data_IF_609384281846
#
_entry.id   IF_609384281846
#
_cell.length_a   1.000
_cell.length_b   1.000
_cell.length_c   1.000
_cell.angle_alpha   90.00
_cell.angle_beta   90.00
_cell.angle_gamma   90.00
#
_symmetry.space_group_name_H-M   'P 1'
#
loop_
_entity.id
_entity.type
_entity.pdbx_description
1 polymer ?
#
# COMPACT_ATOMS: atom_id res chain seq x y z
N UNK A 1 65.91 -41.79 -0.56
CA UNK A 1 65.40 -41.60 -0.46
C UNK A 1 64.53 -40.88 -0.68
N UNK A 2 63.69 -40.59 -0.51
CA UNK A 2 62.52 -40.35 0.11
C UNK A 2 61.70 -39.42 -0.20
N UNK A 3 60.97 -39.10 -0.24
CA UNK A 3 60.23 -38.83 0.03
C UNK A 3 59.07 -37.87 0.06
N UNK A 4 58.41 -37.71 -0.08
CA UNK A 4 57.37 -37.28 0.46
C UNK A 4 56.41 -36.51 -0.06
N UNK A 5 56.04 -35.86 0.50
CA UNK A 5 55.39 -36.07 0.26
C UNK A 5 53.94 -35.10 0.64
N UNK A 6 53.74 -34.97 -0.04
CA UNK A 6 52.77 -34.67 0.35
C UNK A 6 51.42 -33.78 0.64
N UNK A 7 51.20 -33.87 0.69
CA UNK A 7 50.80 -33.41 0.83
C UNK A 7 49.21 -32.23 0.73
N UNK A 8 49.03 -31.82 0.77
CA UNK A 8 48.81 -31.86 1.06
C UNK A 8 47.15 -31.09 0.58
N UNK A 9 46.76 -30.86 0.54
CA UNK A 9 46.10 -30.72 0.77
C UNK A 9 45.21 -30.03 1.26
N UNK A 10 44.75 -29.90 0.97
CA UNK A 10 43.93 -29.60 1.62
C UNK A 10 43.08 -28.89 1.13
N UNK A 11 43.02 -28.13 1.34
CA UNK A 11 42.28 -28.74 1.57
C UNK A 11 41.32 -27.29 1.19
N UNK A 12 41.10 -27.19 1.43
CA UNK A 12 40.18 -27.04 0.80
C UNK A 12 39.00 -26.42 1.40
N UNK A 13 38.93 -26.62 1.47
CA UNK A 13 38.20 -26.21 1.85
C UNK A 13 37.48 -25.46 1.57
N UNK A 14 37.60 -25.29 1.84
CA UNK A 14 36.70 -24.38 1.84
C UNK A 14 35.56 -24.32 1.37
N UNK A 15 35.52 -24.16 1.77
CA UNK A 15 35.00 -23.42 1.33
C UNK A 15 34.00 -23.50 1.85
N UNK A 16 33.86 -23.03 1.63
CA UNK A 16 33.17 -22.88 2.19
C UNK A 16 32.43 -22.08 2.17
N UNK A 17 32.23 -21.85 2.43
CA UNK A 17 31.03 -21.24 2.05
C UNK A 17 30.29 -20.98 2.29
N UNK A 18 30.07 -20.62 1.85
CA UNK A 18 29.30 -20.74 2.20
C UNK A 18 28.12 -20.28 2.21
N UNK A 19 28.31 -19.85 1.83
CA UNK A 19 27.22 -19.11 2.83
C UNK A 19 26.56 -18.68 2.18
N UNK A 20 26.62 -18.79 2.47
CA UNK A 20 25.38 -18.62 2.23
C UNK A 20 24.57 -17.60 2.37
N UNK A 21 24.32 -17.94 2.46
CA UNK A 21 23.59 -17.41 2.63
C UNK A 21 22.87 -16.58 2.52
N UNK A 22 22.16 -16.77 2.67
CA UNK A 22 21.42 -16.47 2.54
C UNK A 22 20.75 -15.87 2.79
N UNK A 23 20.37 -15.82 2.89
CA UNK A 23 19.78 -15.22 2.75
C UNK A 23 18.46 -14.89 3.02
N UNK A 24 18.47 -14.81 2.85
CA UNK A 24 17.81 -14.63 2.48
C UNK A 24 16.70 -14.01 2.32
N UNK A 25 16.75 -14.31 3.00
CA UNK A 25 15.86 -13.85 2.80
C UNK A 25 14.53 -13.47 3.09
N UNK A 26 14.83 -13.56 3.29
CA UNK A 26 13.91 -13.10 3.52
C UNK A 26 12.87 -12.17 3.75
N UNK A 27 12.70 -12.27 3.85
CA UNK A 27 12.18 -12.04 3.75
C UNK A 27 11.26 -11.57 3.90
N UNK A 28 10.93 -11.80 3.53
CA UNK A 28 9.99 -11.36 4.09
C UNK A 28 9.52 -10.76 3.35
N UNK A 29 9.02 -10.65 3.68
CA UNK A 29 8.49 -10.77 3.64
C UNK A 29 7.65 -10.16 3.74
N UNK A 30 7.58 -10.18 4.05
CA UNK A 30 6.66 -10.02 4.85
C UNK A 30 6.04 -8.76 4.69
N UNK A 31 6.30 -8.38 4.73
CA UNK A 31 5.81 -7.87 4.41
C UNK A 31 4.77 -7.58 4.31
N UNK A 32 4.93 -7.69 4.27
CA UNK A 32 3.68 -7.62 4.22
C UNK A 32 2.68 -7.03 4.50
N UNK A 33 2.82 -7.06 4.45
CA UNK A 33 2.54 -6.26 5.64
C UNK A 33 1.81 -5.38 5.54
N UNK A 34 2.78 -5.48 5.10
CA UNK A 34 2.40 -4.34 5.28
C UNK A 34 1.13 -3.53 4.19
N UNK A 35 1.23 -4.62 3.40
CA UNK A 35 -0.11 -4.53 3.05
C UNK A 35 -1.09 -3.40 3.65
N UNK A 36 -0.80 -3.09 4.74
CA UNK A 36 -1.65 -2.37 5.21
C UNK A 36 -0.92 -0.70 4.80
N UNK A 37 -0.38 -0.71 4.17
CA UNK A 37 -0.47 1.00 3.16
C UNK A 37 -1.48 0.88 2.25
N UNK A 38 -1.26 -0.38 1.64
CA UNK A 38 -2.49 -0.04 0.53
C UNK A 38 -3.59 -0.06 1.03
N UNK A 39 -4.20 -0.51 2.05
CA UNK A 39 -5.39 -0.97 2.33
C UNK A 39 -5.85 0.57 2.75
N UNK A 40 -5.47 1.78 2.57
CA UNK A 40 -5.67 2.72 3.42
C UNK A 40 -5.85 3.59 1.62
N UNK A 41 -5.55 3.33 0.81
CA UNK A 41 -5.76 3.93 -0.41
C UNK A 41 -6.65 3.82 -1.52
N UNK A 42 -7.45 4.61 -2.18
CA UNK A 42 -8.68 4.96 -2.84
C UNK A 42 -7.94 5.15 -4.63
N UNK A 43 -7.95 4.32 -5.49
CA UNK A 43 -7.79 5.15 -7.04
C UNK A 43 -9.11 4.99 -7.47
N UNK A 44 -8.92 6.03 -7.73
CA UNK A 44 -10.11 6.85 -8.73
C UNK A 44 -10.04 6.68 -10.25
N UNK A 45 -10.87 6.00 -10.95
CA UNK A 45 -10.52 6.31 -12.56
C UNK A 45 -11.18 5.21 -12.97
N UNK A 46 -11.33 5.39 -14.28
CA UNK A 46 -12.88 5.19 -15.37
C UNK A 46 -13.83 5.93 -14.29
N UNK A 47 -14.04 6.97 -14.33
CA UNK A 47 -15.08 7.50 -13.47
C UNK A 47 -15.48 6.51 -12.48
N UNK A 48 -14.93 6.34 -11.82
CA UNK A 48 -15.24 4.79 -10.34
C UNK A 48 -14.20 5.17 -8.81
N UNK A 49 -14.73 4.72 -8.13
CA UNK A 49 -13.85 4.55 -6.67
C UNK A 49 -13.34 3.46 -6.95
N UNK A 50 -12.16 2.87 -6.39
CA UNK A 50 -11.77 1.63 -6.80
C UNK A 50 -12.49 0.54 -6.16
N UNK A 51 -12.93 1.14 -5.30
CA UNK A 51 -13.46 0.32 -4.06
C UNK A 51 -15.13 1.41 -3.45
N UNK A 52 -15.88 0.52 -3.42
CA UNK A 52 -17.02 0.74 -3.01
C UNK A 52 -17.46 0.82 -1.58
N UNK A 53 -16.65 0.32 -1.08
CA UNK A 53 -16.89 0.44 0.79
C UNK A 53 -15.37 -0.09 1.15
N UNK A 54 -14.44 0.70 1.65
CA UNK A 54 -13.27 0.76 2.72
C UNK A 54 -13.76 0.34 4.24
N UNK A 55 -13.00 -0.29 4.51
CA UNK A 55 -12.95 -0.47 5.74
C UNK A 55 -11.32 -0.63 6.51
N UNK A 56 -11.82 0.50 7.77
CA UNK A 56 -10.35 1.00 7.96
C UNK A 56 -10.32 0.98 9.74
N UNK A 57 -9.68 1.40 10.26
CA UNK A 57 -9.11 1.94 11.77
C UNK A 57 -9.35 3.01 12.20
N UNK A 58 -10.29 3.42 13.36
CA UNK A 58 -10.21 5.04 13.73
C UNK A 58 -8.89 5.61 14.10
N UNK A 59 -8.63 6.71 13.20
CA UNK A 59 -7.26 7.45 13.28
C UNK A 59 -6.46 7.08 11.96
N UNK A 60 -7.13 6.38 10.85
CA UNK A 60 -6.41 5.91 9.71
C UNK A 60 -6.21 7.06 8.82
N UNK A 61 -5.43 7.21 7.93
CA UNK A 61 -5.39 8.62 7.20
C UNK A 61 -5.57 7.57 5.26
N UNK A 62 -6.84 8.17 4.76
CA UNK A 62 -6.89 7.10 4.01
C UNK A 62 -6.73 8.32 2.60
N UNK A 63 -5.60 7.77 1.27
CA UNK A 63 -5.83 8.64 0.41
C UNK A 63 -6.22 8.22 -1.15
N UNK A 64 -6.69 9.19 -1.65
CA UNK A 64 -7.33 9.18 -3.03
C UNK A 64 -6.11 9.73 -4.06
N UNK A 65 -5.95 8.88 -4.79
CA UNK A 65 -5.22 9.47 -6.06
C UNK A 65 -5.95 9.49 -7.47
N UNK A 66 -6.38 10.44 -8.00
CA UNK A 66 -7.22 10.93 -9.18
C UNK A 66 -6.09 10.61 -10.52
N UNK A 67 -6.29 9.18 -11.06
CA UNK A 67 -6.02 8.05 -12.17
C UNK A 67 -6.07 8.29 -13.46
N UNK A 68 -7.63 9.41 -13.34
CA UNK A 68 -8.53 9.54 -14.65
C UNK A 68 -7.34 10.37 -15.53
N UNK A 69 -8.07 10.62 -16.27
CA UNK A 69 -7.74 12.41 -17.34
C UNK A 69 -8.43 13.15 -17.06
N UNK A 70 -9.70 12.68 -16.35
CA UNK A 70 -10.35 14.25 -16.10
C UNK A 70 -10.29 14.80 -14.10
N UNK A 71 -11.13 16.01 -13.65
CA UNK A 71 -10.88 16.26 -12.57
C UNK A 71 -11.63 15.45 -11.85
N UNK A 72 -11.68 15.15 -10.90
CA UNK A 72 -12.88 14.36 -9.84
C UNK A 72 -12.78 15.06 -8.89
N UNK A 73 -13.80 14.80 -7.82
CA UNK A 73 -13.90 15.29 -6.02
C UNK A 73 -14.10 14.50 -5.41
N UNK A 74 -13.82 14.15 -4.30
CA UNK A 74 -14.02 13.54 -3.10
C UNK A 74 -14.96 14.31 -1.95
N UNK A 75 -16.16 14.37 -1.86
CA UNK A 75 -16.67 14.76 -0.83
C UNK A 75 -17.78 14.05 -0.13
N UNK A 76 -17.53 14.28 1.19
CA UNK A 76 -18.39 13.44 2.30
C UNK A 76 -20.07 13.68 1.88
N UNK A 77 -20.90 12.84 2.18
CA UNK A 77 -22.39 12.94 1.87
C UNK A 77 -22.70 13.83 3.02
N UNK A 78 -22.01 13.89 4.73
CA UNK A 78 -22.48 14.46 5.47
C UNK A 78 -21.64 15.75 5.81
N UNK A 79 -20.66 16.24 4.51
CA UNK A 79 -20.22 17.59 4.71
C UNK A 79 -18.97 17.50 5.59
N UNK A 80 -18.55 16.19 6.44
CA UNK A 80 -17.30 16.41 6.74
C UNK A 80 -15.85 16.57 5.97
N UNK A 81 -15.84 16.61 5.30
CA UNK A 81 -14.71 16.61 4.36
C UNK A 81 -15.02 17.28 2.90
N UNK A 82 -14.10 17.82 2.03
CA UNK A 82 -14.53 18.03 0.95
C UNK A 82 -13.01 17.82 0.47
N UNK A 83 -12.80 17.27 -0.69
CA UNK A 83 -11.25 17.76 -1.39
C UNK A 83 -11.20 18.43 -2.45
N UNK A 84 -12.03 19.10 -2.48
CA UNK A 84 -12.38 20.34 -3.98
C UNK A 84 -11.89 19.69 -5.07
N UNK A 85 -11.12 20.39 -6.66
CA UNK A 85 -10.92 19.73 -7.75
C UNK A 85 -9.83 19.12 -7.30
N UNK A 86 -9.50 17.56 -7.71
CA UNK A 86 -8.44 16.82 -7.65
C UNK A 86 -8.06 16.59 -8.99
N UNK A 87 -7.02 17.34 -9.41
CA UNK A 87 -6.53 17.42 -11.22
C UNK A 87 -6.22 15.72 -11.73
N UNK A 88 -6.05 15.56 -12.41
CA UNK A 88 -5.60 14.34 -13.32
C UNK A 88 -4.19 14.18 -12.60
N UNK A 89 -3.98 13.02 -11.54
CA UNK A 89 -2.78 12.81 -10.61
C UNK A 89 -2.44 13.49 -9.67
N UNK A 90 -3.61 13.91 -9.16
CA UNK A 90 -3.51 14.78 -7.49
C UNK A 90 -4.16 13.62 -6.62
N UNK A 91 -3.89 14.49 -5.72
CA UNK A 91 -4.31 13.11 -4.45
C UNK A 91 -5.13 14.44 -3.12
N UNK A 92 -5.47 13.42 -2.36
CA UNK A 92 -6.08 14.31 -2.03
C UNK A 92 -6.43 12.97 -0.55
N UNK A 93 -6.29 13.74 0.70
CA UNK A 93 -5.76 12.27 2.18
C UNK A 93 -6.71 13.14 3.35
N UNK A 94 -7.72 12.20 3.94
CA UNK A 94 -8.40 12.71 4.89
C UNK A 94 -7.77 11.53 5.92
N UNK A 95 -8.09 11.85 7.59
CA UNK A 95 -8.09 11.51 8.48
C UNK A 95 -9.56 11.02 9.40
N UNK A 96 -9.43 9.56 9.58
CA UNK A 96 -11.22 9.32 10.02
C UNK A 96 -10.75 9.15 11.62
N UNK A 97 -10.62 9.85 12.61
CA UNK A 97 -10.65 10.25 13.72
C UNK A 97 -11.90 9.48 14.69
N UNK A 98 -13.36 9.25 13.97
CA UNK A 98 -14.34 8.70 15.04
C UNK A 98 -15.20 7.80 13.94
N UNK A 99 -15.29 6.49 14.67
CA UNK A 99 -15.78 5.28 14.68
C UNK A 99 -17.15 5.64 13.20
N UNK A 100 -17.97 4.91 12.96
CA UNK A 100 -18.31 4.96 12.07
C UNK A 100 -18.95 4.79 10.31
N UNK A 101 -19.83 4.70 9.47
CA UNK A 101 -19.65 4.64 7.89
C UNK A 101 -19.80 6.34 7.41
N UNK A 102 -19.23 6.83 6.70
CA UNK A 102 -18.84 8.08 5.98
C UNK A 102 -19.01 7.66 4.57
N UNK A 103 -20.19 8.13 3.74
CA UNK A 103 -20.48 7.60 2.25
C UNK A 103 -20.33 9.18 1.89
N UNK A 104 -19.45 8.86 0.81
CA UNK A 104 -18.92 10.23 0.21
C UNK A 104 -19.18 10.04 -1.86
N UNK A 105 -19.48 10.80 -2.32
CA UNK A 105 -19.63 10.91 -3.82
C UNK A 105 -18.57 12.02 -4.67
N UNK A 106 -18.35 12.30 -5.69
CA UNK A 106 -17.68 12.76 -6.67
C UNK A 106 -18.94 14.62 -7.04
N UNK A 107 -18.84 15.44 -6.98
CA UNK A 107 -19.81 16.30 -7.16
C UNK A 107 -19.65 16.57 -8.69
N UNK A 108 -18.98 16.18 -9.27
CA UNK A 108 -18.84 16.54 -10.93
C UNK A 108 -19.59 15.49 -11.68
N UNK A 109 -19.53 14.01 -11.16
CA UNK A 109 -19.74 13.08 -11.59
C UNK A 109 -20.35 12.31 -10.81
N UNK A 110 -21.65 12.64 -10.26
CA UNK A 110 -22.34 12.05 -9.14
C UNK A 110 -22.90 10.77 -9.20
N UNK A 111 -22.91 10.10 -9.98
CA UNK A 111 -23.12 8.99 -10.03
C UNK A 111 -21.64 7.93 -8.87
N UNK A 112 -20.66 8.26 -9.24
CA UNK A 112 -19.73 8.02 -8.38
C UNK A 112 -19.55 8.16 -7.07
N UNK A 113 -19.83 7.02 -6.30
CA UNK A 113 -20.22 7.01 -4.81
C UNK A 113 -19.61 5.60 -4.40
N UNK A 114 -19.27 6.44 -2.97
CA UNK A 114 -18.25 5.07 -2.09
C UNK A 114 -18.56 5.38 -1.02
N UNK A 115 -17.92 4.50 0.31
CA UNK A 115 -17.89 5.16 1.38
C UNK A 115 -16.94 4.52 2.52
N UNK A 116 -16.70 4.53 3.28
CA UNK A 116 -15.34 4.01 4.15
C UNK A 116 -16.13 3.91 5.75
N UNK A 117 -15.82 2.84 6.13
CA UNK A 117 -16.39 1.92 7.29
C UNK A 117 -15.30 2.29 8.34
N UNK A 118 -15.30 3.18 9.32
CA UNK A 118 -14.28 3.28 10.55
C UNK A 118 -14.48 2.53 11.63
N UNK A 119 -14.26 1.37 12.25
CA UNK A 119 -13.87 0.71 13.55
C UNK A 119 -13.21 1.47 14.40
N UNK A 120 -13.60 0.95 15.99
CA UNK A 120 -12.95 1.55 17.17
C UNK A 120 -11.36 1.08 16.56
#
# INVERSE_FOLDING_TARGET
MTSGIKSATLLILLFLLIGFYSCSKNDSSYGSNGGSGSGNAVSIKNFAFSTGSLSVTKGTTVTWTNNDAVTHTVTADDSSFNSGNIAPGGKFSHIFSAAGTVAYHCNIHTSMKAKVVVAN
#
